data_IF_014761136018
#
_entry.id   IF_014761136018
#
_cell.length_a   1.000
_cell.length_b   1.000
_cell.length_c   1.000
_cell.angle_alpha   90.00
_cell.angle_beta   90.00
_cell.angle_gamma   90.00
#
_symmetry.space_group_name_H-M   'P 1'
#
loop_
_entity.id
_entity.type
_entity.pdbx_description
1 polymer ?
#
# COMPACT_ATOMS: atom_id res chain seq x y z
N UNK A 1 -5.45 17.09 -1.74
CA UNK A 1 -5.52 18.31 -0.25
C UNK A 1 -6.97 18.33 -0.02
N UNK A 2 -7.91 18.23 -0.84
CA UNK A 2 -9.27 18.98 -0.46
C UNK A 2 -9.95 17.78 0.44
N UNK A 3 -10.74 18.09 1.41
CA UNK A 3 -11.22 17.22 2.03
C UNK A 3 -10.65 17.12 3.05
N UNK A 4 -9.39 17.15 3.48
CA UNK A 4 -8.37 17.03 4.38
C UNK A 4 -8.48 17.75 5.68
N UNK A 5 -8.70 17.27 7.05
CA UNK A 5 -8.71 18.16 8.44
C UNK A 5 -8.69 19.76 8.25
N UNK A 6 -7.09 19.61 7.87
CA UNK A 6 -6.35 21.19 7.84
C UNK A 6 -6.46 21.59 6.53
N UNK A 7 -6.73 21.43 5.28
CA UNK A 7 -6.84 22.12 3.97
C UNK A 7 -8.32 23.04 4.39
N UNK A 8 -7.29 24.36 3.23
CA UNK A 8 -8.55 25.20 3.50
C UNK A 8 -10.17 24.94 2.71
N UNK A 9 -10.55 25.68 3.25
CA UNK A 9 -12.42 25.24 2.86
C UNK A 9 -12.89 26.41 2.12
N UNK A 10 -14.05 26.41 1.62
CA UNK A 10 -14.74 27.35 0.72
C UNK A 10 -13.88 28.45 0.12
N UNK A 11 -14.10 29.43 0.20
CA UNK A 11 -13.48 30.47 -0.63
C UNK A 11 -11.96 30.61 -1.17
N UNK A 12 -11.93 30.20 1.05
CA UNK A 12 -10.10 29.81 0.63
C UNK A 12 -9.52 28.92 0.18
N UNK A 13 -10.41 27.47 -0.30
CA UNK A 13 -9.88 26.74 -1.32
C UNK A 13 -9.61 26.69 -2.57
N UNK A 14 -10.60 27.88 -2.95
CA UNK A 14 -10.40 28.29 -4.29
C UNK A 14 -9.22 29.37 -4.67
N UNK A 15 -9.32 30.05 -3.72
CA UNK A 15 -7.79 31.25 -3.74
C UNK A 15 -6.35 30.47 -3.38
N UNK A 16 -6.82 29.09 -2.94
CA UNK A 16 -5.32 28.03 -3.08
C UNK A 16 -5.46 27.61 -3.94
N UNK A 17 -6.36 26.91 -4.25
CA UNK A 17 -5.97 26.36 -5.76
C UNK A 17 -5.42 27.41 -7.10
N UNK A 18 -5.94 28.59 -6.90
CA UNK A 18 -6.20 29.68 -8.22
C UNK A 18 -4.12 29.76 -7.79
N UNK A 19 -4.21 30.23 -6.72
CA UNK A 19 -2.30 30.55 -6.29
C UNK A 19 -1.63 29.63 -6.91
N UNK A 20 -1.61 28.43 -5.97
CA UNK A 20 -1.14 26.82 -6.68
C UNK A 20 -1.23 26.74 -8.23
N UNK A 21 -1.67 27.27 -9.07
CA UNK A 21 -1.45 26.91 -10.59
C UNK A 21 -0.94 27.98 -10.87
N UNK A 22 -0.10 29.19 -10.27
CA UNK A 22 0.92 30.47 -10.19
C UNK A 22 2.44 29.59 -10.28
N UNK A 23 2.21 28.34 -10.15
CA UNK A 23 3.34 27.83 -9.48
C UNK A 23 4.24 26.98 -10.79
N UNK A 24 3.54 26.91 -12.05
CA UNK A 24 4.46 26.50 -12.88
C UNK A 24 6.20 25.78 -12.93
N UNK A 25 6.56 24.85 -13.46
CA UNK A 25 8.00 25.16 -13.48
C UNK A 25 8.28 26.26 -14.29
N UNK A 26 10.13 26.87 -13.97
CA UNK A 26 10.31 28.02 -14.63
C UNK A 26 10.13 27.74 -16.68
N UNK A 27 9.71 28.76 -17.10
CA UNK A 27 10.09 28.61 -18.67
C UNK A 27 11.41 28.39 -19.48
N UNK A 28 11.23 27.13 -20.33
CA UNK A 28 12.79 26.61 -20.70
C UNK A 28 13.58 26.11 -19.39
N UNK A 29 12.95 25.39 -18.62
CA UNK A 29 13.28 24.54 -17.60
C UNK A 29 13.97 22.91 -18.30
N UNK A 30 14.94 22.71 -18.05
CA UNK A 30 15.74 21.44 -18.40
C UNK A 30 15.66 20.69 -17.60
N UNK A 31 15.91 18.78 -18.55
CA UNK A 31 15.35 17.72 -17.38
C UNK A 31 15.93 17.09 -17.93
N UNK A 32 17.27 16.16 -16.94
CA UNK A 32 17.90 15.43 -17.64
C UNK A 32 17.09 13.78 -17.84
N UNK A 33 15.67 13.94 -17.27
CA UNK A 33 15.21 12.70 -17.97
C UNK A 33 13.16 13.17 -17.75
N UNK A 34 13.06 12.92 -18.52
CA UNK A 34 11.09 12.75 -18.44
C UNK A 34 10.49 11.26 -18.96
N UNK A 35 9.96 11.32 -18.04
CA UNK A 35 8.74 10.12 -18.03
C UNK A 35 7.35 10.23 -18.79
N UNK A 36 6.96 9.64 -19.58
CA UNK A 36 5.47 10.15 -19.53
C UNK A 36 4.63 8.49 -19.32
N UNK A 37 3.60 8.39 -18.70
CA UNK A 37 2.81 7.06 -18.14
C UNK A 37 1.82 7.08 -18.48
N UNK A 38 1.45 6.48 -18.70
CA UNK A 38 -0.18 6.39 -18.96
C UNK A 38 -0.96 5.26 -17.80
N UNK A 39 -1.37 5.77 -16.99
CA UNK A 39 -1.84 5.41 -15.18
C UNK A 39 -2.92 4.22 -15.36
N UNK A 40 -3.97 4.66 -16.62
CA UNK A 40 -4.88 4.07 -16.53
C UNK A 40 -4.87 2.40 -16.88
N UNK A 41 -3.64 1.82 -16.73
CA UNK A 41 -3.32 0.81 -17.48
C UNK A 41 -2.57 -0.18 -16.42
N UNK A 42 -2.18 0.35 -15.12
CA UNK A 42 -2.10 -0.32 -14.04
C UNK A 42 -2.52 -1.14 -13.79
N UNK A 43 -2.47 -2.16 -13.68
CA UNK A 43 -3.28 -3.33 -12.86
C UNK A 43 -2.89 -3.32 -11.36
N UNK A 44 -3.55 -3.76 -10.48
CA UNK A 44 -2.75 -4.05 -9.09
C UNK A 44 -1.76 -4.82 -9.11
N UNK A 45 -1.01 -4.62 -8.83
CA UNK A 45 0.74 -4.55 -8.25
C UNK A 45 0.82 -5.03 -6.75
N UNK A 46 2.05 -6.61 -6.85
CA UNK A 46 2.14 -6.65 -5.11
C UNK A 46 4.11 -6.93 -5.58
N UNK A 47 4.79 -6.60 -4.63
CA UNK A 47 5.77 -7.07 -4.57
C UNK A 47 6.51 -8.63 -4.33
N UNK A 48 6.65 -9.18 -4.85
CA UNK A 48 7.37 -10.65 -4.30
C UNK A 48 8.96 -10.52 -4.20
N UNK A 49 9.31 -9.41 -3.59
CA UNK A 49 10.39 -9.13 -2.87
C UNK A 49 10.97 -8.48 -2.14
N UNK A 50 12.32 -8.08 -1.85
CA UNK A 50 12.70 -7.44 -0.98
C UNK A 50 12.81 -5.93 -1.17
N UNK A 51 12.58 -5.77 -2.16
CA UNK A 51 12.93 -4.54 -3.53
C UNK A 51 11.51 -3.62 -3.77
N UNK A 52 11.27 -2.69 -3.86
CA UNK A 52 10.41 -2.06 -4.53
C UNK A 52 9.97 -2.62 -6.35
N UNK A 53 11.54 -2.17 -6.92
CA UNK A 53 11.85 -2.82 -8.18
C UNK A 53 11.34 -4.37 -8.62
N UNK A 54 11.43 -4.90 -7.15
CA UNK A 54 10.97 -6.95 -7.48
C UNK A 54 9.05 -6.88 -7.66
N UNK A 55 8.56 -5.80 -8.51
CA UNK A 55 6.96 -6.15 -8.63
C UNK A 55 6.42 -6.84 -9.85
N UNK A 56 5.54 -7.20 -9.59
CA UNK A 56 4.69 -7.64 -10.46
C UNK A 56 3.13 -7.40 -10.96
N UNK A 57 2.12 -7.58 -11.84
CA UNK A 57 1.29 -7.90 -11.24
C UNK A 57 0.00 -9.02 -10.31
N UNK A 58 -0.48 -8.83 -9.82
CA UNK A 58 -1.58 -9.86 -9.02
C UNK A 58 -1.68 -11.30 -9.98
N UNK A 59 -2.36 -10.48 -11.11
CA UNK A 59 -2.43 -12.04 -11.92
C UNK A 59 -1.29 -12.80 -12.69
N UNK A 60 -0.11 -12.42 -12.20
CA UNK A 60 1.07 -12.55 -13.13
C UNK A 60 1.73 -13.57 -12.15
N UNK A 61 2.31 -14.48 -12.23
CA UNK A 61 3.72 -15.95 -11.48
C UNK A 61 4.87 -15.07 -11.09
N UNK A 62 5.08 -15.45 -10.14
CA UNK A 62 6.50 -15.03 -9.53
C UNK A 62 7.29 -15.29 -11.05
N UNK A 63 8.19 -14.06 -11.30
CA UNK A 63 9.14 -14.37 -12.14
C UNK A 63 10.51 -16.02 -12.16
N UNK A 64 10.57 -15.81 -13.46
CA UNK A 64 11.87 -16.34 -13.26
C UNK A 64 13.46 -16.09 -13.52
N UNK A 65 14.22 -16.45 -12.44
CA UNK A 65 15.76 -15.58 -12.42
C UNK A 65 16.38 -15.89 -14.26
N UNK A 66 15.87 -16.76 -14.85
CA UNK A 66 16.60 -17.59 -15.71
C UNK A 66 15.75 -16.37 -17.41
N UNK A 67 14.61 -15.75 -16.92
CA UNK A 67 14.17 -14.56 -18.06
C UNK A 67 15.12 -13.26 -17.40
N UNK A 68 15.90 -12.98 -16.30
CA UNK A 68 16.47 -11.91 -16.11
C UNK A 68 17.15 -11.17 -16.74
N UNK A 69 17.27 -9.95 -17.14
CA UNK A 69 17.74 -9.11 -18.16
C UNK A 69 19.09 -9.07 -17.91
N UNK A 70 19.81 -8.91 -16.87
CA UNK A 70 21.75 -9.43 -16.63
C UNK A 70 21.84 -10.32 -15.45
N UNK A 71 23.21 -10.74 -15.42
CA UNK A 71 23.20 -11.77 -14.54
C UNK A 71 23.00 -11.21 -13.24
N UNK A 72 23.98 -9.84 -12.65
CA UNK A 72 23.60 -9.33 -11.40
C UNK A 72 21.52 -9.13 -11.10
N UNK A 73 21.22 -8.92 -12.13
CA UNK A 73 19.34 -8.98 -11.71
C UNK A 73 19.22 -10.64 -11.61
N UNK A 74 19.62 -11.75 -12.09
CA UNK A 74 19.54 -13.22 -11.90
C UNK A 74 19.78 -13.69 -10.64
N UNK A 75 20.67 -13.20 -10.17
CA UNK A 75 21.43 -13.17 -8.96
C UNK A 75 20.49 -12.74 -7.60
N UNK A 76 20.02 -11.06 -8.42
CA UNK A 76 19.33 -10.65 -7.66
C UNK A 76 17.57 -11.66 -6.90
N UNK A 77 17.20 -11.77 -8.79
CA UNK A 77 15.70 -12.53 -8.18
C UNK A 77 15.81 -13.69 -7.59
N UNK A 78 16.71 -14.65 -7.99
CA UNK A 78 17.19 -15.83 -7.05
C UNK A 78 17.21 -15.54 -5.82
N UNK A 79 17.77 -14.57 -4.94
CA UNK A 79 18.18 -14.36 -3.57
C UNK A 79 17.10 -14.02 -2.99
N UNK A 80 16.06 -13.32 -3.71
CA UNK A 80 15.02 -12.79 -3.33
C UNK A 80 13.65 -13.48 -3.30
N UNK A 81 13.80 -15.05 -4.27
CA UNK A 81 12.87 -15.78 -4.15
C UNK A 81 13.01 -16.96 -2.65
N UNK A 82 14.69 -17.03 -2.79
CA UNK A 82 14.75 -18.03 -1.56
C UNK A 82 14.14 -17.17 -0.33
N UNK A 83 14.67 -16.20 -0.05
CA UNK A 83 14.58 -15.40 1.25
C UNK A 83 12.80 -15.49 1.60
N UNK A 84 12.32 -15.32 0.41
CA UNK A 84 11.17 -15.31 0.28
C UNK A 84 10.09 -16.56 0.79
N UNK A 85 10.92 -17.80 0.42
CA UNK A 85 10.46 -18.91 0.40
C UNK A 85 9.74 -19.15 -0.72
N UNK A 86 9.71 -18.38 -1.85
CA UNK A 86 8.92 -18.46 -3.28
C UNK A 86 9.57 -19.44 -3.94
N UNK A 87 8.54 -19.86 -5.40
CA UNK A 87 9.28 -20.75 -6.58
C UNK A 87 8.89 -19.83 -8.06
N UNK A 88 9.61 -19.77 -8.73
CA UNK A 88 9.83 -19.55 -10.01
C UNK A 88 8.34 -19.95 -10.23
N UNK A 89 7.42 -19.28 -11.14
CA UNK A 89 6.21 -19.67 -11.79
C UNK A 89 4.91 -20.27 -10.60
N UNK A 90 5.20 -19.69 -9.32
CA UNK A 90 3.92 -19.44 -8.70
C UNK A 90 2.82 -18.58 -8.72
N UNK A 91 1.64 -18.76 -9.17
CA UNK A 91 0.48 -17.95 -9.11
C UNK A 91 0.93 -16.99 -8.04
N UNK A 92 1.01 -15.80 -8.31
CA UNK A 92 0.81 -14.37 -7.12
C UNK A 92 -0.50 -15.05 -6.27
N UNK A 93 -2.01 -14.54 -7.22
CA UNK A 93 -3.36 -14.38 -6.27
C UNK A 93 -2.77 -16.27 -5.40
N UNK A 94 -2.22 -16.88 -5.59
CA UNK A 94 -1.85 -18.76 -5.14
C UNK A 94 -0.98 -18.36 -3.77
N UNK A 95 -0.21 -17.60 -3.49
CA UNK A 95 0.66 -18.16 -2.74
C UNK A 95 0.29 -17.73 -1.10
N UNK A 96 0.37 -18.66 -0.16
CA UNK A 96 -0.04 -18.51 1.30
C UNK A 96 0.19 -17.56 1.77
N UNK A 97 -0.60 -16.96 2.71
CA UNK A 97 0.20 -16.05 3.76
C UNK A 97 -0.48 -16.37 4.96
N UNK A 98 0.88 -16.42 6.32
CA UNK A 98 0.54 -16.27 7.87
C UNK A 98 -0.07 -14.94 8.19
N UNK A 99 0.71 -13.63 7.82
CA UNK A 99 -0.35 -12.66 8.54
C UNK A 99 -0.19 -11.88 7.36
N UNK A 100 -1.43 -10.64 8.02
CA UNK A 100 -1.79 -9.60 6.84
C UNK A 100 -2.13 -8.59 7.77
N UNK A 101 -0.78 -7.47 7.06
CA UNK A 101 -1.03 -6.23 7.53
C UNK A 101 -1.11 -5.19 6.83
N UNK A 102 -2.51 -3.98 7.07
CA UNK A 102 -3.01 -3.27 6.89
C UNK A 102 -2.80 -1.95 7.44
N UNK A 103 -2.83 -1.47 6.67
CA UNK A 103 -2.26 0.30 7.05
C UNK A 103 -0.62 0.91 7.20
N UNK A 104 -0.53 1.51 8.52
CA UNK A 104 1.08 2.00 8.91
C UNK A 104 0.36 4.34 8.13
N UNK A 105 1.44 4.92 8.49
CA UNK A 105 1.73 5.91 7.98
C UNK A 105 1.26 6.21 6.57
N UNK A 106 1.76 5.49 5.32
CA UNK A 106 1.40 5.66 3.80
C UNK A 106 0.29 5.29 3.81
N UNK A 107 -0.46 3.89 4.04
CA UNK A 107 -1.47 3.42 3.18
C UNK A 107 -2.69 2.96 4.32
N UNK A 108 -2.69 3.72 5.40
CA UNK A 108 -3.11 3.94 6.21
C UNK A 108 -4.69 4.93 6.43
N UNK A 109 -4.40 5.57 5.61
CA UNK A 109 -5.67 6.99 5.25
C UNK A 109 -7.25 6.65 5.52
N UNK A 110 -7.85 7.13 5.60
CA UNK A 110 -9.45 6.97 5.85
C UNK A 110 -9.90 5.97 4.53
N UNK A 111 -9.50 6.61 3.08
CA UNK A 111 -10.09 5.98 2.22
C UNK A 111 -9.57 4.37 1.83
N UNK A 112 -7.94 4.23 2.46
CA UNK A 112 -7.33 2.83 2.52
C UNK A 112 -8.51 2.27 3.36
N UNK A 113 -8.50 2.79 4.52
CA UNK A 113 -9.15 1.93 5.88
C UNK A 113 -10.69 1.60 5.02
N UNK A 114 -11.51 2.46 4.77
CA UNK A 114 -12.72 2.23 4.11
C UNK A 114 -12.34 1.46 3.00
N UNK A 115 -11.74 1.54 2.06
CA UNK A 115 -11.54 0.17 0.95
C UNK A 115 -11.63 -1.31 1.34
N UNK A 116 -10.27 -1.01 2.21
CA UNK A 116 -10.24 -2.32 3.58
C UNK A 116 -11.43 -2.86 3.99
N UNK A 117 -12.35 -1.97 4.66
CA UNK A 117 -13.20 -2.71 5.66
C UNK A 117 -14.44 -3.06 4.70
N UNK A 118 -14.49 -2.15 3.67
CA UNK A 118 -15.50 -2.84 1.82
C UNK A 118 -15.25 -4.30 1.83
N UNK A 119 -13.66 -4.79 1.63
CA UNK A 119 -13.25 -5.65 1.66
C UNK A 119 -13.32 -7.10 2.93
N UNK A 120 -13.06 -6.58 3.62
CA UNK A 120 -13.65 -7.49 4.99
C UNK A 120 -15.22 -7.74 5.37
N UNK A 121 -16.07 -6.90 5.25
CA UNK A 121 -17.23 -6.75 5.44
C UNK A 121 -18.32 -7.89 5.19
N UNK A 122 -18.55 -8.64 6.40
CA UNK A 122 -19.34 -10.46 6.35
C UNK A 122 -18.76 -11.40 5.68
N UNK A 123 -16.98 -10.91 5.97
CA UNK A 123 -15.95 -12.14 5.68
C UNK A 123 -15.28 -12.17 7.15
N UNK A 124 -14.74 -13.17 6.99
CA UNK A 124 -14.35 -13.72 8.01
C UNK A 124 -12.01 -14.03 7.54
N UNK A 125 -11.31 -13.60 8.37
CA UNK A 125 -10.01 -14.11 8.43
C UNK A 125 -9.84 -15.30 8.71
N UNK A 126 -9.13 -16.27 8.31
CA UNK A 126 -8.79 -17.86 7.93
C UNK A 126 -7.76 -17.62 9.22
N UNK A 127 -8.51 -19.20 10.11
CA UNK A 127 -8.46 -19.10 11.72
C UNK A 127 -6.38 -18.92 11.20
N UNK A 128 -6.54 -19.77 10.51
CA UNK A 128 -4.50 -19.65 10.10
C UNK A 128 -3.43 -18.63 9.93
N UNK A 129 -4.59 -17.37 9.67
CA UNK A 129 -4.05 -16.09 9.26
C UNK A 129 -4.21 -15.18 11.04
N UNK A 130 -3.12 -14.80 10.83
CA UNK A 130 -3.20 -13.20 11.64
C UNK A 130 -2.81 -12.39 11.03
N UNK A 131 -4.47 -11.06 10.91
CA UNK A 131 -4.56 -10.29 10.43
C UNK A 131 -4.73 -8.95 11.31
N UNK A 132 -4.23 -7.79 11.07
CA UNK A 132 -4.28 -6.57 11.94
C UNK A 132 -3.95 -5.29 10.63
N UNK A 133 -4.92 -4.36 11.19
CA UNK A 133 -5.27 -3.08 10.48
C UNK A 133 -4.84 -2.22 11.31
N UNK A 134 -4.00 -1.14 10.92
CA UNK A 134 -3.15 0.02 11.99
C UNK A 134 -3.38 1.48 11.13
N UNK A 135 -4.31 2.21 11.78
CA UNK A 135 -4.94 3.83 11.26
C UNK A 135 -3.47 4.27 10.89
N UNK A 136 -3.56 5.25 9.91
CA UNK A 136 -2.17 6.10 9.65
C UNK A 136 -1.94 7.20 10.63
N UNK A 137 -2.60 7.48 11.14
CA UNK A 137 -2.59 8.71 12.18
C UNK A 137 -3.64 8.55 13.58
N UNK A 138 -3.66 9.33 14.94
CA UNK A 138 -4.56 9.11 15.54
C UNK A 138 -6.29 9.81 15.11
N UNK A 139 -5.88 10.66 14.23
CA UNK A 139 -7.14 11.80 13.38
C UNK A 139 -7.98 10.36 12.44
N UNK A 140 -7.10 9.52 12.00
CA UNK A 140 -7.63 8.43 10.86
C UNK A 140 -8.22 7.88 11.72
N UNK A 141 -7.43 7.40 13.15
CA UNK A 141 -7.76 6.03 13.74
C UNK A 141 -9.19 6.54 14.54
N UNK A 142 -9.66 7.93 14.76
CA UNK A 142 -10.99 8.60 15.33
C UNK A 142 -12.51 8.58 14.55
N UNK A 143 -11.64 8.82 13.33
CA UNK A 143 -12.60 9.05 12.17
C UNK A 143 -13.20 7.91 11.94
N UNK A 144 -12.00 6.90 11.64
CA UNK A 144 -12.59 5.13 11.66
C UNK A 144 -13.45 4.88 12.29
N UNK A 145 -13.39 4.92 13.97
CA UNK A 145 -14.54 4.61 15.05
C UNK A 145 -15.71 5.28 14.78
N UNK A 146 -15.65 6.77 14.82
CA UNK A 146 -16.98 7.03 14.40
C UNK A 146 -17.83 6.56 13.37
N UNK A 147 -17.12 6.17 12.36
CA UNK A 147 -17.64 5.65 10.91
C UNK A 147 -17.82 4.52 11.32
N UNK A 148 -17.56 3.54 12.63
CA UNK A 148 -17.83 1.80 12.44
C UNK A 148 -17.12 0.91 11.79
N UNK A 149 -15.75 1.77 11.42
CA UNK A 149 -15.03 1.06 10.14
C UNK A 149 -14.29 -0.10 11.29
N UNK A 150 -13.90 0.01 12.46
CA UNK A 150 -13.19 -0.86 13.09
C UNK A 150 -13.94 -1.94 13.92
N UNK A 151 -15.21 -1.42 13.96
CA UNK A 151 -16.15 -2.85 13.87
C UNK A 151 -16.07 -3.70 13.12
N UNK A 152 -15.96 -3.12 12.18
CA UNK A 152 -16.31 -4.46 10.42
C UNK A 152 -15.03 -5.04 11.00
N UNK A 153 -13.68 -4.16 11.13
CA UNK A 153 -12.48 -5.50 10.66
C UNK A 153 -12.58 -6.29 12.47
N UNK A 154 -12.93 -5.58 13.75
CA UNK A 154 -13.16 -7.10 14.51
C UNK A 154 -13.95 -7.85 14.19
N UNK A 155 -15.11 -7.46 13.82
CA UNK A 155 -15.85 -8.76 13.36
C UNK A 155 -15.35 -9.64 12.72
N UNK A 156 -14.72 -8.91 11.11
CA UNK A 156 -13.78 -10.10 10.27
C UNK A 156 -12.61 -10.71 11.28
N UNK A 157 -12.16 -10.38 12.20
CA UNK A 157 -11.53 -11.40 12.97
C UNK A 157 -9.87 -10.65 12.78
N UNK A 158 -9.80 -9.34 12.51
CA UNK A 158 -8.61 -8.30 12.70
C UNK A 158 -8.29 -7.83 13.66
N UNK A 159 -7.50 -7.58 14.06
CA UNK A 159 -6.66 -6.55 15.35
C UNK A 159 -6.69 -5.42 14.81
N UNK A 160 -7.57 -4.48 15.64
CA UNK A 160 -7.66 -3.15 15.39
C UNK A 160 -6.69 -2.45 16.49
N UNK A 161 -5.33 -2.08 15.57
CA UNK A 161 -4.41 -1.65 16.31
C UNK A 161 -4.28 -0.06 16.57
N UNK A 162 -3.23 0.27 17.59
CA UNK A 162 -2.92 1.79 17.67
C UNK A 162 -2.45 2.52 15.94
N UNK A 163 -2.32 3.95 16.15
CA UNK A 163 -1.79 4.16 15.12
C UNK A 163 0.11 4.42 15.33
N UNK A 164 0.52 4.36 13.99
CA UNK A 164 2.38 4.66 14.19
C UNK A 164 2.97 3.28 13.87
N UNK A 165 3.90 3.65 14.12
CA UNK A 165 5.58 2.43 13.32
C UNK A 165 4.94 1.39 13.78
N UNK A 166 4.51 0.21 13.05
CA UNK A 166 4.21 -1.10 13.51
C UNK A 166 4.63 -2.28 12.90
N UNK A 167 4.45 -3.29 12.10
CA UNK A 167 5.10 -4.28 11.68
C UNK A 167 6.26 -3.75 10.55
N UNK A 168 5.51 -2.08 9.83
CA UNK A 168 6.29 -1.96 8.50
C UNK A 168 8.09 -1.56 8.81
N UNK A 169 8.26 -1.10 10.16
CA UNK A 169 9.73 -0.79 11.05
C UNK A 169 9.63 -1.45 12.18
N UNK A 170 9.54 -2.79 12.16
CA UNK A 170 9.49 -3.95 13.95
C UNK A 170 9.07 -2.91 14.75
N UNK A 171 9.06 -1.59 14.77
CA UNK A 171 9.53 -0.60 15.86
C UNK A 171 8.68 -0.94 17.58
N UNK A 172 7.72 -2.20 17.27
CA UNK A 172 6.53 -2.00 18.61
C UNK A 172 6.68 -3.62 18.69
N UNK A 173 5.74 -4.27 19.03
CA UNK A 173 5.31 -5.38 19.69
C UNK A 173 4.83 -6.50 18.24
N UNK A 174 3.85 -5.45 17.54
CA UNK A 174 3.54 -6.19 16.73
C UNK A 174 4.48 -7.12 15.70
N UNK A 175 4.81 -8.49 15.95
CA UNK A 175 5.13 -9.13 15.35
C UNK A 175 4.30 -10.42 14.42
#
# INVERSE_FOLDING_TARGET
>A
LQGRPRAPTGELWHQAVSYWKTLPSDEGASYDKEVIMDVSEIVPQVTWGTSPELVAPITSQVPDPADAPTEDARDSWQRAIDYMGLRAGMNMAGIPVDRVFIGSCTNGRIEDIRAAAEVAKGRKVSDSVRAMVVPGSGLVKRQAEEEGLDKIFRDSGFHWREPGCSMCLAMNSDK
#
